data_IF_961347195921
#
_entry.id   IF_961347195921
#
_cell.length_a   1.000
_cell.length_b   1.000
_cell.length_c   1.000
_cell.angle_alpha   90.00
_cell.angle_beta   90.00
_cell.angle_gamma   90.00
#
_symmetry.space_group_name_H-M   'P 1'
#
loop_
_entity.id
_entity.type
_entity.pdbx_description
1 polymer ?
#
# COMPACT_ATOMS: atom_id res chain seq x y z
N UNK A 1 -7.58 4.05 -86.86
CA UNK A 1 -6.62 3.94 -85.91
C UNK A 1 -6.59 3.76 -84.98
N UNK A 2 -6.41 3.18 -83.56
CA UNK A 2 -6.41 3.15 -82.02
C UNK A 2 -6.52 4.28 -81.38
N UNK A 3 -7.30 4.71 -80.42
CA UNK A 3 -6.61 4.53 -79.25
C UNK A 3 -7.99 5.01 -78.42
N UNK A 4 -8.43 4.17 -77.28
CA UNK A 4 -8.28 3.58 -75.43
C UNK A 4 -8.84 4.63 -74.86
N UNK A 5 -9.83 4.57 -74.05
CA UNK A 5 -10.50 5.01 -72.63
C UNK A 5 -9.70 4.66 -71.59
N UNK A 6 -8.89 5.51 -70.94
CA UNK A 6 -8.94 5.05 -69.60
C UNK A 6 -8.87 6.46 -68.54
N UNK A 7 -10.16 6.44 -68.09
CA UNK A 7 -10.79 7.01 -66.78
C UNK A 7 -9.67 7.37 -65.91
N UNK A 8 -9.39 8.19 -65.16
CA UNK A 8 -8.48 8.42 -64.20
C UNK A 8 -9.53 9.68 -62.76
N UNK A 9 -10.17 8.98 -62.43
CA UNK A 9 -10.99 9.38 -61.43
C UNK A 9 -10.90 8.02 -60.54
N UNK A 10 -10.06 8.02 -59.51
CA UNK A 10 -9.73 6.65 -58.51
C UNK A 10 -8.56 7.00 -57.34
N UNK A 11 -7.52 8.02 -57.82
CA UNK A 11 -6.26 7.82 -56.52
C UNK A 11 -6.49 8.84 -55.53
N UNK A 12 -7.03 10.33 -55.61
CA UNK A 12 -6.93 11.84 -54.70
C UNK A 12 -8.02 10.56 -53.45
N UNK A 13 -8.98 9.88 -53.86
CA UNK A 13 -9.65 10.05 -52.53
C UNK A 13 -9.00 8.82 -51.55
N UNK A 14 -8.03 8.46 -52.02
CA UNK A 14 -7.06 7.12 -51.16
C UNK A 14 -6.23 7.70 -50.37
N UNK A 15 -5.65 8.93 -50.98
CA UNK A 15 -4.39 9.44 -50.64
C UNK A 15 -4.95 9.97 -48.81
N UNK A 16 -5.83 11.08 -49.65
CA UNK A 16 -6.80 11.48 -47.92
C UNK A 16 -7.01 11.15 -47.08
N UNK A 17 -7.53 9.80 -47.40
CA UNK A 17 -8.18 8.62 -46.51
C UNK A 17 -6.83 7.78 -45.23
N UNK A 18 -5.99 8.09 -46.03
CA UNK A 18 -4.68 7.45 -45.39
C UNK A 18 -3.82 8.24 -43.97
N UNK A 19 -4.40 9.89 -44.47
CA UNK A 19 -3.86 10.71 -43.14
C UNK A 19 -5.22 10.60 -41.79
N UNK A 20 -6.09 10.09 -41.80
CA UNK A 20 -6.71 10.05 -40.98
C UNK A 20 -7.14 8.65 -40.31
N UNK A 21 -6.34 8.33 -40.33
CA UNK A 21 -6.40 7.18 -39.50
C UNK A 21 -4.99 6.90 -38.42
N UNK A 22 -4.25 7.80 -38.69
CA UNK A 22 -2.71 7.84 -37.41
C UNK A 22 -3.03 8.31 -36.75
N UNK A 23 -4.24 9.06 -35.99
CA UNK A 23 -4.27 10.87 -35.74
C UNK A 23 -6.00 10.57 -34.36
N UNK A 24 -6.03 9.35 -34.49
CA UNK A 24 -7.61 8.81 -33.55
C UNK A 24 -6.62 8.02 -32.11
N UNK A 25 -6.17 9.01 -31.03
CA UNK A 25 -5.98 9.19 -29.93
C UNK A 25 -5.06 7.80 -29.49
N UNK A 26 -3.34 8.20 -29.74
CA UNK A 26 -3.09 7.91 -28.29
C UNK A 26 -3.05 8.94 -27.50
N UNK A 27 -3.93 9.73 -27.35
CA UNK A 27 -3.70 10.34 -25.57
C UNK A 27 -3.25 8.95 -24.79
N UNK A 28 -2.32 9.12 -24.66
CA UNK A 28 -1.68 8.01 -23.28
C UNK A 28 -2.06 7.68 -22.37
N UNK A 29 -2.86 6.08 -22.84
CA UNK A 29 -4.28 6.31 -21.80
C UNK A 29 -3.74 6.12 -20.47
N UNK A 30 -4.36 6.90 -19.50
CA UNK A 30 -4.08 7.34 -18.17
C UNK A 30 -3.72 6.05 -17.48
N UNK A 31 -2.11 6.40 -16.94
CA UNK A 31 -1.89 5.46 -16.05
C UNK A 31 -2.80 5.21 -14.81
N UNK A 32 -2.95 4.17 -14.05
CA UNK A 32 -3.61 3.81 -12.91
C UNK A 32 -4.69 2.10 -13.23
N UNK A 33 -6.13 2.42 -12.61
CA UNK A 33 -6.36 1.67 -12.09
C UNK A 33 -7.90 1.76 -13.48
N UNK A 34 -7.88 0.35 -14.41
CA UNK A 34 -8.56 -0.10 -15.50
C UNK A 34 -9.34 -1.41 -15.12
N UNK A 35 -10.96 -1.54 -15.31
CA UNK A 35 -11.53 -2.52 -15.18
C UNK A 35 -11.57 -3.46 -16.73
N UNK A 36 -10.76 -4.72 -16.81
CA UNK A 36 -10.89 -5.11 -17.68
C UNK A 36 -11.30 -6.80 -17.46
N UNK A 37 -12.57 -7.20 -18.01
CA UNK A 37 -13.14 -8.73 -17.91
C UNK A 37 -13.13 -9.45 -16.52
N UNK A 38 -14.04 -7.90 -15.94
CA UNK A 38 -14.29 -7.85 -14.11
C UNK A 38 -13.15 -7.81 -13.49
N UNK A 39 -11.79 -7.70 -13.75
CA UNK A 39 -10.97 -7.64 -12.48
C UNK A 39 -10.02 -5.97 -13.02
N UNK A 40 -10.12 -5.90 -12.15
CA UNK A 40 -9.37 -4.50 -11.77
C UNK A 40 -7.69 -4.74 -12.01
N UNK A 41 -7.09 -4.19 -13.19
CA UNK A 41 -6.04 -4.03 -13.16
C UNK A 41 -5.08 -2.46 -13.07
N UNK A 42 -3.80 -2.35 -12.78
CA UNK A 42 -3.07 -0.97 -13.06
C UNK A 42 -2.20 -1.13 -14.26
N UNK A 43 -2.72 0.11 -15.17
CA UNK A 43 -1.79 0.09 -16.56
C UNK A 43 -1.20 1.52 -16.74
N UNK A 44 -0.10 0.99 -17.19
CA UNK A 44 1.21 2.23 -17.60
C UNK A 44 1.29 2.10 -18.78
N UNK A 45 0.83 3.34 -19.53
CA UNK A 45 1.07 3.59 -20.65
C UNK A 45 -0.01 2.78 -21.87
N UNK A 46 -1.01 2.54 -21.19
CA UNK A 46 -1.63 1.82 -22.21
C UNK A 46 -1.82 0.37 -21.68
N UNK A 47 -0.92 -0.59 -21.14
CA UNK A 47 -0.78 -1.60 -21.21
C UNK A 47 -0.78 -2.03 -19.35
N UNK A 48 -1.13 -3.17 -19.37
CA UNK A 48 -1.33 -3.65 -17.43
C UNK A 48 0.66 -3.81 -17.48
N UNK A 49 0.63 -3.21 -16.34
CA UNK A 49 1.90 -2.85 -15.91
C UNK A 49 2.29 -3.59 -14.76
N UNK A 50 2.58 -5.25 -14.56
CA UNK A 50 2.85 -6.35 -13.97
C UNK A 50 3.60 -6.36 -13.03
N UNK A 51 4.55 -5.38 -12.88
CA UNK A 51 5.56 -4.82 -11.76
C UNK A 51 4.91 -4.14 -10.86
N UNK A 52 3.56 -3.59 -10.98
CA UNK A 52 3.62 -2.28 -9.94
C UNK A 52 2.64 -2.85 -8.85
N UNK A 53 3.08 -2.94 -7.63
CA UNK A 53 3.13 -3.98 -6.10
C UNK A 53 2.85 -2.39 -5.29
N UNK A 54 1.74 -1.70 -4.99
CA UNK A 54 2.06 -0.57 -4.14
C UNK A 54 0.56 -0.26 -4.29
N UNK A 55 0.39 1.08 -3.57
CA UNK A 55 -0.89 2.09 -3.60
C UNK A 55 -0.86 2.93 -4.75
N UNK A 56 -2.89 2.76 -5.65
CA UNK A 56 -2.90 3.53 -6.45
C UNK A 56 -4.30 4.39 -5.78
N UNK A 57 -4.33 5.90 -6.15
CA UNK A 57 -5.94 6.66 -5.74
C UNK A 57 -6.50 6.38 -7.05
N UNK A 58 -7.90 5.86 -6.77
CA UNK A 58 -8.66 6.39 -7.24
C UNK A 58 -10.24 6.68 -7.26
N UNK A 59 -10.78 7.67 -7.54
CA UNK A 59 -11.48 8.36 -7.20
C UNK A 59 -11.65 8.93 -5.75
N UNK A 60 -10.53 9.60 -5.43
CA UNK A 60 -10.33 9.35 -3.79
C UNK A 60 -10.20 8.49 -3.06
N UNK A 61 -10.15 7.33 -3.30
CA UNK A 61 -10.31 5.77 -2.68
C UNK A 61 -8.52 5.20 -2.89
N UNK A 62 -7.87 4.81 -1.86
CA UNK A 62 -6.59 4.63 -2.18
C UNK A 62 -6.74 2.67 -1.82
N UNK A 63 -6.56 2.08 -3.10
CA UNK A 63 -6.38 0.48 -2.98
C UNK A 63 -4.92 -0.13 -3.63
N UNK A 64 -4.77 -1.05 -2.59
CA UNK A 64 -3.71 -2.08 -3.37
C UNK A 64 -3.82 -3.00 -4.12
N UNK A 65 -2.50 -2.67 -4.91
CA UNK A 65 -2.51 -3.37 -6.15
C UNK A 65 -0.77 -4.14 -6.13
N UNK A 66 -0.90 -5.35 -6.63
CA UNK A 66 0.05 -6.49 -6.66
C UNK A 66 -0.11 -6.92 -7.25
N UNK A 67 1.18 -6.92 -8.37
CA UNK A 67 1.30 -7.98 -9.25
C UNK A 67 0.58 -7.24 -10.81
N UNK A 68 0.34 -5.68 -10.75
CA UNK A 68 -0.39 -5.08 -11.52
C UNK A 68 -2.14 -5.53 -11.38
N UNK A 69 -2.52 -6.67 -10.39
CA UNK A 69 -3.99 -6.47 -10.19
C UNK A 69 -4.42 -6.07 -8.62
N UNK A 70 -5.95 -5.14 -8.63
CA UNK A 70 -6.37 -4.93 -7.28
C UNK A 70 -6.48 -6.03 -6.51
N UNK A 71 -5.54 -6.34 -5.58
CA UNK A 71 -5.60 -7.50 -4.61
C UNK A 71 -6.86 -7.14 -3.39
N UNK A 72 -7.88 -7.37 -3.26
CA UNK A 72 -8.91 -7.24 -2.16
C UNK A 72 -8.75 -8.12 -1.46
N UNK A 73 -7.73 -9.35 -0.91
CA UNK A 73 -7.34 -10.20 0.17
C UNK A 73 -6.08 -9.40 0.92
N UNK A 74 -5.88 -8.11 0.51
CA UNK A 74 -4.36 -8.01 1.33
C UNK A 74 -4.88 -6.68 2.34
N UNK A 75 -4.32 -7.55 3.69
CA UNK A 75 -4.69 -6.93 4.83
C UNK A 75 -3.09 -6.48 5.55
N UNK A 76 -2.71 -5.16 6.14
CA UNK A 76 -1.31 -5.16 6.00
C UNK A 76 -0.75 -3.77 5.91
N UNK A 77 0.83 -3.64 5.99
CA UNK A 77 1.44 -2.59 5.39
C UNK A 77 1.86 -2.90 4.40
N UNK A 78 1.71 -1.28 3.72
CA UNK A 78 2.61 -1.68 2.59
C UNK A 78 3.20 -0.10 2.14
N UNK A 79 4.52 0.21 1.50
CA UNK A 79 5.09 0.96 1.30
C UNK A 79 4.66 2.35 0.15
N UNK A 80 4.42 3.31 0.11
CA UNK A 80 4.35 4.39 -0.73
C UNK A 80 5.14 5.49 -0.37
N UNK A 81 6.27 5.46 -1.17
CA UNK A 81 6.90 6.97 -1.19
C UNK A 81 7.48 7.00 0.53
N UNK A 82 8.10 5.47 0.74
CA UNK A 82 8.99 5.52 2.13
C UNK A 82 8.08 5.56 3.65
N UNK A 83 6.61 6.13 3.12
CA UNK A 83 5.62 5.92 4.35
C UNK A 83 5.07 4.59 4.13
N UNK A 84 5.04 4.14 5.51
CA UNK A 84 3.98 2.66 5.36
C UNK A 84 3.04 3.07 5.71
N UNK A 85 1.82 2.86 5.02
CA UNK A 85 0.61 2.70 5.29
C UNK A 85 -0.20 1.52 4.81
N UNK A 86 -1.35 1.26 6.30
CA UNK A 86 -2.36 -0.20 6.90
C UNK A 86 -3.41 0.37 5.86
N UNK A 87 -3.37 -1.25 4.98
CA UNK A 87 -4.66 -1.14 4.33
C UNK A 87 -5.26 -2.50 4.69
N UNK A 88 -6.63 -2.17 4.67
CA UNK A 88 -7.38 -3.59 4.99
C UNK A 88 -8.45 -4.03 3.79
N UNK A 89 -8.52 -5.15 3.37
CA UNK A 89 -9.55 -5.88 2.64
C UNK A 89 -8.79 -4.91 1.30
N UNK A 90 -7.76 -4.49 0.68
CA UNK A 90 -6.97 -3.85 -0.22
C UNK A 90 -7.39 -2.69 -0.55
N UNK A 91 -7.92 -2.08 0.81
CA UNK A 91 -8.08 -0.76 1.11
C UNK A 91 -7.61 0.07 1.94
N UNK A 92 -6.94 1.06 1.38
CA UNK A 92 -6.01 1.57 2.67
C UNK A 92 -7.29 2.77 3.70
N UNK A 93 -7.14 1.94 4.75
CA UNK A 93 -7.62 2.70 5.80
C UNK A 93 -7.08 3.79 6.86
N UNK A 94 -7.60 5.14 6.45
CA UNK A 94 -6.79 6.03 7.20
C UNK A 94 -7.29 6.21 8.92
N UNK A 95 -8.53 5.65 9.34
CA UNK A 95 -9.05 5.47 10.71
C UNK A 95 -8.30 4.01 11.69
N UNK A 96 -7.37 3.75 10.81
CA UNK A 96 -6.19 2.54 11.31
C UNK A 96 -5.39 3.42 12.48
N UNK A 97 -5.69 2.81 13.70
CA UNK A 97 -4.67 2.97 15.07
C UNK A 97 -4.61 1.32 15.67
N UNK A 98 -3.67 0.99 15.80
CA UNK A 98 -2.92 -0.28 16.12
C UNK A 98 -1.57 -0.35 15.84
N UNK A 99 -1.32 -1.87 15.89
CA UNK A 99 -0.66 -2.99 15.61
C UNK A 99 -0.84 -3.68 14.51
N UNK A 100 0.38 -3.39 13.41
CA UNK A 100 -0.22 -4.06 11.82
C UNK A 100 1.18 -4.38 11.35
N UNK A 101 0.90 -5.69 10.83
CA UNK A 101 1.76 -6.49 10.21
C UNK A 101 2.37 -5.78 9.11
N UNK A 102 3.82 -5.78 8.72
CA UNK A 102 4.27 -5.97 7.20
C UNK A 102 5.21 -7.15 6.72
N UNK A 103 4.52 -7.50 5.86
CA UNK A 103 5.20 -8.98 5.82
C UNK A 103 4.77 -10.15 6.58
N UNK A 104 5.87 -10.91 6.65
CA UNK A 104 5.36 -12.25 7.99
C UNK A 104 5.48 -12.44 9.58
N UNK A 105 6.06 -11.38 9.70
CA UNK A 105 6.62 -11.24 11.23
C UNK A 105 7.18 -9.91 12.16
N UNK A 106 6.95 -8.49 11.04
CA UNK A 106 7.47 -7.57 11.53
C UNK A 106 5.88 -6.85 11.81
N UNK A 107 5.74 -6.36 12.85
CA UNK A 107 4.72 -5.49 13.36
C UNK A 107 5.32 -3.71 13.79
N UNK A 108 3.96 -3.23 13.68
CA UNK A 108 4.46 -1.67 13.50
C UNK A 108 3.58 -0.84 14.26
N UNK A 109 3.59 0.36 14.78
CA UNK A 109 2.45 1.15 15.35
C UNK A 109 2.02 2.20 14.45
N UNK A 110 0.88 1.80 13.89
CA UNK A 110 0.25 2.49 13.01
C UNK A 110 -0.81 4.17 13.88
N UNK A 111 -0.69 4.72 13.71
CA UNK A 111 -1.79 6.74 14.02
C UNK A 111 -2.18 6.82 12.90
N UNK A 112 -3.60 6.72 12.32
CA UNK A 112 -4.30 7.55 11.47
C UNK A 112 -3.93 7.03 10.15
N UNK A 113 -3.79 5.30 9.83
CA UNK A 113 -3.83 4.49 8.94
C UNK A 113 -1.87 4.85 8.48
N UNK A 114 -1.12 5.44 9.40
CA UNK A 114 0.28 5.38 8.78
C UNK A 114 1.07 4.99 9.57
N UNK A 115 2.11 4.63 9.66
CA UNK A 115 3.50 4.14 10.82
C UNK A 115 3.54 5.60 11.40
N UNK A 116 3.49 5.33 12.75
CA UNK A 116 3.73 6.59 13.06
C UNK A 116 5.28 6.43 13.31
N UNK A 117 6.25 7.62 13.42
CA UNK A 117 7.83 8.04 13.11
C UNK A 117 7.65 7.66 15.07
N UNK A 118 8.94 7.26 15.19
CA UNK A 118 9.34 6.60 16.66
C UNK A 118 8.40 6.79 17.85
N UNK A 119 7.26 5.76 17.42
CA UNK A 119 6.40 5.35 18.90
C UNK A 119 7.11 4.48 20.16
N UNK A 120 7.44 4.86 21.21
CA UNK A 120 7.84 3.80 21.97
C UNK A 120 6.67 4.06 23.37
N UNK A 121 6.50 2.99 23.78
CA UNK A 121 5.52 2.59 24.68
C UNK A 121 4.51 0.90 24.25
N UNK A 122 3.08 1.00 24.67
CA UNK A 122 2.50 0.17 25.40
C UNK A 122 1.23 0.05 24.21
N UNK A 123 0.80 -0.65 23.08
CA UNK A 123 -0.14 -0.83 22.23
C UNK A 123 -1.34 -2.21 22.64
N UNK A 124 -2.30 -2.01 22.81
CA UNK A 124 -3.14 -3.51 22.73
C UNK A 124 -3.77 -3.96 21.99
N UNK A 125 -3.48 -5.12 21.69
CA UNK A 125 -4.09 -5.63 20.15
C UNK A 125 -4.17 -7.65 21.32
N UNK A 126 -5.44 -7.92 20.35
CA UNK A 126 -6.34 -9.61 21.27
C UNK A 126 -5.99 -9.56 22.44
N UNK A 127 -6.19 -9.09 23.74
CA UNK A 127 -6.32 -9.24 25.15
C UNK A 127 -4.94 -8.87 25.33
N UNK A 128 -4.03 -8.57 24.85
CA UNK A 128 -2.80 -8.39 25.46
C UNK A 128 -2.08 -7.18 25.08
N UNK A 129 -1.26 -6.74 25.99
CA UNK A 129 -0.43 -5.31 26.03
C UNK A 129 1.01 -5.25 25.50
N UNK A 130 1.33 -5.12 24.30
CA UNK A 130 2.88 -5.30 23.68
C UNK A 130 3.79 -4.02 23.71
N UNK A 131 4.50 -4.51 24.13
CA UNK A 131 5.35 -3.37 24.04
C UNK A 131 6.33 -3.15 22.52
N UNK A 132 5.87 -2.00 22.31
CA UNK A 132 6.84 -1.29 21.10
C UNK A 132 7.76 0.18 21.38
N UNK A 133 8.99 -0.33 20.29
CA UNK A 133 9.81 1.02 20.27
C UNK A 133 10.71 1.01 18.82
N UNK A 134 10.64 2.34 18.90
CA UNK A 134 10.26 3.02 18.04
C UNK A 134 9.55 2.76 16.57
N UNK A 135 8.27 2.22 16.83
CA UNK A 135 7.52 2.25 16.34
C UNK A 135 7.39 0.76 15.62
N UNK A 136 8.34 -0.13 16.15
CA UNK A 136 8.63 -1.59 15.94
C UNK A 136 8.02 -2.26 16.88
N UNK A 137 7.46 -3.54 16.72
CA UNK A 137 6.97 -4.30 18.12
C UNK A 137 8.23 -4.95 18.82
N UNK A 138 8.93 -4.94 19.64
CA UNK A 138 10.31 -5.69 20.79
C UNK A 138 9.93 -6.46 21.48
N UNK A 139 10.15 -7.73 20.92
CA UNK A 139 9.87 -8.65 21.19
C UNK A 139 10.72 -9.42 22.11
N UNK A 140 12.17 -8.11 22.35
CA UNK A 140 13.22 -8.83 23.19
C UNK A 140 13.57 -7.65 24.83
N UNK A 141 12.31 -7.02 24.46
CA UNK A 141 11.88 -5.97 25.68
C UNK A 141 12.25 -6.64 26.76
N UNK A 142 12.72 -6.68 27.95
CA UNK A 142 12.09 -7.07 29.35
C UNK A 142 12.69 -5.97 30.07
N UNK A 143 11.95 -5.65 31.25
CA UNK A 143 12.32 -3.86 31.74
C UNK A 143 10.91 -3.25 31.94
N UNK A 144 11.04 -1.64 32.59
CA UNK A 144 10.01 -0.86 32.80
C UNK A 144 9.73 -0.16 31.69
N UNK A 145 8.47 0.08 31.66
CA UNK A 145 7.90 1.15 30.53
C UNK A 145 7.33 1.91 31.46
N UNK A 146 7.44 3.17 30.86
CA UNK A 146 6.47 4.14 31.57
C UNK A 146 5.16 4.14 30.67
N UNK A 147 3.52 4.27 30.92
CA UNK A 147 2.87 4.34 30.24
C UNK A 147 1.20 5.22 30.87
N UNK A 148 1.27 6.35 30.72
CA UNK A 148 0.37 7.63 31.00
C UNK A 148 0.31 7.37 32.41
N UNK A 149 1.83 8.09 32.87
CA UNK A 149 2.12 8.28 33.93
C UNK A 149 2.70 7.36 35.49
N UNK A 150 2.49 6.30 34.83
CA UNK A 150 2.39 4.75 35.33
C UNK A 150 3.51 3.97 35.11
N UNK A 151 4.24 3.20 35.91
CA UNK A 151 5.46 2.08 35.58
C UNK A 151 4.42 1.03 35.55
N UNK A 152 4.86 0.22 34.02
CA UNK A 152 4.57 -0.93 33.66
C UNK A 152 5.71 -2.24 33.66
N UNK A 153 5.48 -3.37 33.98
CA UNK A 153 6.89 -4.15 34.06
C UNK A 153 6.21 -5.05 32.19
N UNK A 154 7.26 -5.36 31.99
CA UNK A 154 7.12 -5.85 30.37
C UNK A 154 8.44 -7.18 30.50
N UNK A 155 7.41 -8.37 30.27
CA UNK A 155 8.56 -9.51 30.01
C UNK A 155 8.62 -9.74 28.34
N UNK A 156 9.85 -10.17 27.87
CA UNK A 156 9.69 -10.64 26.50
C UNK A 156 8.72 -10.10 25.85
N UNK A 157 8.38 -8.31 25.84
CA UNK A 157 7.57 -7.62 24.69
C UNK A 157 6.37 -7.73 25.12
N UNK A 158 5.89 -8.20 26.66
CA UNK A 158 4.90 -8.36 26.51
C UNK A 158 4.22 -7.83 28.20
N UNK A 159 3.61 -6.96 28.63
CA UNK A 159 3.08 -6.86 29.31
C UNK A 159 2.77 -7.76 30.76
N UNK A 160 3.61 -8.07 31.95
CA UNK A 160 3.08 -8.50 32.70
C UNK A 160 2.52 -8.24 33.89
N UNK A 161 1.14 -8.41 34.18
CA UNK A 161 0.07 -8.15 35.05
C UNK A 161 0.72 -8.31 36.30
N UNK A 162 1.17 -9.45 36.86
CA UNK A 162 1.30 -10.63 37.92
C UNK A 162 2.61 -10.32 38.57
N UNK A 163 3.29 -9.19 37.87
CA UNK A 163 4.91 -9.03 38.04
C UNK A 163 4.66 -7.76 39.63
N UNK A 164 5.67 -8.84 40.41
CA UNK A 164 5.53 -8.16 42.32
C UNK A 164 7.04 -8.29 42.61
N UNK A 165 7.91 -8.58 41.63
CA UNK A 165 9.44 -8.23 41.99
C UNK A 165 10.36 -6.95 41.84
N UNK A 166 11.66 -7.05 42.15
CA UNK A 166 12.38 -6.33 42.08
C UNK A 166 13.03 -6.27 40.40
N UNK A 167 13.15 -5.08 40.04
CA UNK A 167 13.45 -5.27 38.79
C UNK A 167 14.59 -4.00 38.32
N UNK A 168 15.64 -4.56 37.28
CA UNK A 168 17.09 -3.53 37.63
C UNK A 168 16.69 -2.18 36.17
N UNK A 169 16.80 -0.90 36.57
CA UNK A 169 16.54 0.40 36.02
C UNK A 169 17.52 1.18 36.18
N UNK A 170 18.38 1.72 35.27
CA UNK A 170 19.18 2.60 34.81
C UNK A 170 20.46 2.10 36.24
N UNK A 171 20.62 0.72 35.90
CA UNK A 171 21.64 0.56 37.02
C UNK A 171 21.17 0.35 38.51
N UNK A 172 19.95 0.84 39.37
CA UNK A 172 19.40 0.21 40.33
C UNK A 172 18.36 -0.77 39.88
N UNK A 173 18.40 -1.45 41.30
CA UNK A 173 17.51 -2.02 41.84
C UNK A 173 16.38 -1.85 42.37
#
# INVERSE_FOLDING_TARGET
MKKRIITVFGIVLAVTLLLFTSAFASSAADDGLKKVNGKWIYTKDGVKDTTFTSLVNYYGTWYYVENGELNWNFTGLTDYYGTKYYVENGILNWDYTGLALLGSDEWYYVENGAVKNDYTGLVYLCGRWFYVEKSALNWNYTGLTKYYGTWYYVEKGILNWDYTGLTKYYGTW
#
